data_IF_683296855991
#
_entry.id   IF_683296855991
#
_cell.length_a   1.000
_cell.length_b   1.000
_cell.length_c   1.000
_cell.angle_alpha   90.00
_cell.angle_beta   90.00
_cell.angle_gamma   90.00
#
_symmetry.space_group_name_H-M   'P 1'
#
loop_
_entity.id
_entity.type
_entity.pdbx_description
1 polymer ?
#
# COMPACT_ATOMS: atom_id res chain seq x y z
N UNK A 1 -18.39 8.28 15.52
CA UNK A 1 -16.75 7.97 15.47
C UNK A 1 -16.36 7.17 16.61
N UNK A 2 -16.56 6.38 16.55
CA UNK A 2 -15.53 5.51 17.84
C UNK A 2 -13.75 5.62 17.73
N UNK A 3 -13.87 6.31 18.72
CA UNK A 3 -11.92 6.89 18.62
C UNK A 3 -10.84 5.19 19.13
N UNK A 4 -11.63 4.49 19.99
CA UNK A 4 -11.02 3.47 20.60
C UNK A 4 -11.06 2.42 19.68
N UNK A 5 -12.18 2.02 18.69
CA UNK A 5 -12.17 1.19 17.80
C UNK A 5 -11.19 1.56 16.82
N UNK A 6 -10.62 2.69 16.28
CA UNK A 6 -10.14 3.30 15.12
C UNK A 6 -8.65 3.13 15.46
N UNK A 7 -8.10 3.69 16.86
CA UNK A 7 -6.89 3.41 17.31
C UNK A 7 -6.38 2.09 17.33
N UNK A 8 -7.60 1.30 17.82
CA UNK A 8 -6.99 -0.12 18.13
C UNK A 8 -6.73 -0.88 16.50
N UNK A 9 -7.89 -0.82 15.75
CA UNK A 9 -7.38 -1.00 14.29
C UNK A 9 -6.01 -0.69 14.01
N UNK A 10 -6.36 0.66 13.66
CA UNK A 10 -4.78 1.59 13.59
C UNK A 10 -3.19 0.41 14.22
N UNK A 11 -3.45 0.47 15.26
CA UNK A 11 -2.37 -0.45 15.92
C UNK A 11 -2.15 -1.77 15.33
N UNK A 12 -3.21 -1.86 15.10
CA UNK A 12 -2.86 -3.71 14.50
C UNK A 12 -2.64 -3.77 13.26
N UNK A 13 -2.80 -2.74 12.52
CA UNK A 13 -2.64 -2.71 11.14
C UNK A 13 -0.74 -2.95 10.96
N UNK A 14 -0.39 -2.12 11.82
CA UNK A 14 1.15 -1.80 11.84
C UNK A 14 1.92 -2.77 13.28
N UNK A 15 1.23 -3.25 13.46
CA UNK A 15 2.01 -4.78 14.64
C UNK A 15 2.84 -4.93 14.58
N UNK A 16 4.29 -4.97 15.24
CA UNK A 16 5.17 -5.88 15.01
C UNK A 16 5.34 -6.60 14.51
N UNK A 17 6.29 -6.39 13.21
CA UNK A 17 6.90 -7.99 12.07
C UNK A 17 5.22 -8.14 11.22
N UNK A 18 4.61 -7.05 11.47
CA UNK A 18 3.64 -7.80 10.43
C UNK A 18 3.26 -6.28 9.93
N UNK A 19 2.96 -6.74 8.27
CA UNK A 19 2.76 -5.74 7.24
C UNK A 19 1.11 -6.10 6.26
N UNK A 20 0.91 -5.13 5.49
CA UNK A 20 -0.37 -5.68 4.37
C UNK A 20 -0.18 -5.80 2.72
N UNK A 21 -0.37 -6.59 2.60
CA UNK A 21 -0.55 -7.28 1.03
C UNK A 21 -1.92 -6.03 0.50
N UNK A 22 -1.56 -5.21 -0.70
CA UNK A 22 -2.03 -4.65 -1.53
C UNK A 22 -2.50 -5.75 -2.95
N UNK A 23 -3.82 -5.90 -2.50
CA UNK A 23 -4.39 -6.59 -3.91
C UNK A 23 -5.51 -6.39 -4.30
N UNK A 24 -5.32 -4.74 -4.31
CA UNK A 24 -6.39 -4.37 -4.72
C UNK A 24 -6.43 -3.77 -6.16
N UNK A 25 -5.65 -4.32 -6.84
CA UNK A 25 -5.75 -3.56 -8.49
C UNK A 25 -7.38 -3.87 -8.93
N UNK A 26 -7.50 -2.76 -9.67
CA UNK A 26 -8.96 -2.40 -10.34
C UNK A 26 -8.47 -3.91 -11.52
N UNK A 27 -9.77 -3.84 -12.36
CA UNK A 27 -10.34 -4.97 -13.53
C UNK A 27 -8.97 -4.59 -14.60
N UNK A 28 -9.16 -3.25 -14.76
CA UNK A 28 -8.07 -2.61 -15.80
C UNK A 28 -6.38 -3.05 -15.59
N UNK A 29 -6.06 -3.07 -14.06
CA UNK A 29 -4.89 -2.94 -14.10
C UNK A 29 -4.53 -4.91 -13.44
N UNK A 30 -5.60 -5.58 -13.21
CA UNK A 30 -5.68 -6.98 -13.42
C UNK A 30 -5.10 -6.86 -14.56
N UNK A 31 -5.54 -6.79 -15.49
CA UNK A 31 -5.52 -7.10 -16.91
C UNK A 31 -4.17 -6.84 -17.44
N UNK A 32 -3.63 -5.75 -17.38
CA UNK A 32 -2.56 -5.08 -17.95
C UNK A 32 -1.67 -6.26 -17.22
N UNK A 33 -1.29 -6.44 -15.91
CA UNK A 33 -0.60 -7.55 -15.34
C UNK A 33 -0.68 -9.20 -16.08
N UNK A 34 -2.11 -9.40 -15.88
CA UNK A 34 -2.53 -10.89 -16.32
C UNK A 34 -1.82 -10.93 -18.05
N UNK A 35 -1.85 -9.90 -18.54
CA UNK A 35 -1.18 -9.87 -20.00
C UNK A 35 0.12 -10.14 -19.84
N UNK A 36 0.83 -9.93 -18.88
CA UNK A 36 2.39 -10.14 -18.76
C UNK A 36 2.74 -11.46 -18.68
N UNK A 37 1.63 -12.27 -17.75
CA UNK A 37 1.66 -13.72 -17.48
C UNK A 37 1.36 -14.63 -18.66
N UNK A 38 0.55 -13.90 -19.70
CA UNK A 38 -0.36 -14.54 -20.86
C UNK A 38 -1.83 -15.34 -20.10
N UNK A 39 -2.40 -15.05 -19.47
CA UNK A 39 -3.41 -15.31 -18.50
C UNK A 39 -4.77 -14.08 -19.14
N UNK A 40 -5.93 -15.04 -19.18
CA UNK A 40 -7.15 -14.26 -19.65
C UNK A 40 -7.61 -13.40 -18.28
N UNK A 41 -7.95 -11.98 -18.78
CA UNK A 41 -8.23 -11.72 -17.45
C UNK A 41 -9.74 -11.52 -17.01
N UNK A 42 -10.32 -12.63 -17.01
CA UNK A 42 -11.54 -12.81 -16.73
C UNK A 42 -11.77 -12.78 -15.33
N UNK A 43 -13.17 -12.32 -15.09
CA UNK A 43 -13.76 -12.13 -13.58
C UNK A 43 -13.06 -13.54 -12.49
N UNK A 44 -13.42 -14.92 -13.05
CA UNK A 44 -13.36 -16.00 -12.49
C UNK A 44 -11.92 -16.14 -12.09
N UNK A 45 -10.58 -15.80 -13.42
CA UNK A 45 -9.09 -15.89 -13.44
C UNK A 45 -9.02 -14.89 -12.27
N UNK A 46 -9.44 -13.69 -11.98
CA UNK A 46 -9.02 -13.08 -10.95
C UNK A 46 -9.76 -13.37 -9.38
N UNK A 47 -10.99 -13.70 -9.75
CA UNK A 47 -11.26 -14.66 -8.07
C UNK A 47 -10.85 -15.47 -7.84
N UNK A 48 -9.71 -16.73 -8.70
CA UNK A 48 -9.22 -17.81 -8.42
C UNK A 48 -7.92 -17.29 -7.80
N UNK A 49 -7.04 -16.09 -8.76
CA UNK A 49 -6.04 -15.75 -8.23
C UNK A 49 -6.47 -14.76 -6.57
N UNK A 50 -7.06 -13.96 -6.45
CA UNK A 50 -7.33 -13.64 -4.93
C UNK A 50 -7.48 -14.62 -3.78
N UNK A 51 -8.36 -15.81 -4.33
CA UNK A 51 -8.48 -17.31 -3.63
C UNK A 51 -6.97 -17.31 -2.83
N UNK A 52 -6.09 -17.80 -4.52
CA UNK A 52 -5.09 -17.98 -4.44
C UNK A 52 -4.04 -17.63 -2.96
N UNK A 53 -4.24 -15.67 -3.26
CA UNK A 53 -3.48 -14.71 -1.30
C UNK A 53 -4.16 -15.36 -0.39
N UNK A 54 -5.54 -15.29 -0.19
CA UNK A 54 -6.52 -15.41 1.00
C UNK A 54 -6.05 -16.13 1.35
N UNK A 55 -6.40 -17.73 0.53
CA UNK A 55 -6.33 -19.08 1.54
C UNK A 55 -5.08 -19.63 1.67
N UNK A 56 -4.13 -18.93 1.22
CA UNK A 56 -2.52 -18.88 2.08
C UNK A 56 -2.55 -19.54 3.28
N UNK A 57 -1.70 -20.58 3.63
CA UNK A 57 -1.74 -20.87 5.15
C UNK A 57 -1.09 -20.35 5.43
N UNK A 58 -0.73 -19.80 6.84
CA UNK A 58 0.66 -19.13 7.96
C UNK A 58 0.55 -18.11 7.79
N UNK A 59 0.00 -17.40 6.75
CA UNK A 59 0.77 -16.04 6.05
C UNK A 59 -0.11 -15.13 7.52
N UNK A 60 -0.87 -14.94 8.18
CA UNK A 60 -1.30 -14.77 9.13
C UNK A 60 -0.33 -14.14 10.02
N UNK A 61 0.89 -15.18 10.12
CA UNK A 61 2.10 -14.75 10.75
C UNK A 61 2.94 -13.75 10.42
N UNK A 62 2.66 -13.16 9.23
CA UNK A 62 3.45 -12.15 8.88
C UNK A 62 2.47 -11.08 8.35
N UNK A 63 1.20 -11.16 8.13
CA UNK A 63 0.47 -10.02 7.70
C UNK A 63 -0.27 -9.60 8.87
N UNK A 64 -0.85 -8.34 8.84
CA UNK A 64 -1.99 -7.70 9.47
C UNK A 64 -3.42 -7.37 8.51
N UNK A 65 -3.32 -6.86 7.24
CA UNK A 65 -3.96 -6.87 6.46
C UNK A 65 -3.58 -6.99 4.79
N UNK A 66 -5.21 -6.86 4.28
CA UNK A 66 -5.22 -7.16 3.24
C UNK A 66 -6.33 -5.92 2.52
N UNK A 67 -5.42 -5.02 1.48
CA UNK A 67 -6.42 -4.45 1.07
C UNK A 67 -7.04 -4.51 -0.31
N UNK A 68 -8.67 -4.84 -0.40
CA UNK A 68 -9.45 -5.82 -1.54
C UNK A 68 -10.01 -4.50 -2.43
N UNK A 69 -9.94 -4.88 -3.90
CA UNK A 69 -11.01 -3.87 -4.58
C UNK A 69 -12.10 -4.54 -4.31
N UNK A 70 -13.49 -3.91 -5.01
CA UNK A 70 -14.67 -3.94 -4.58
C UNK A 70 -15.74 -4.83 -5.12
N UNK A 71 -14.84 -5.97 -6.37
CA UNK A 71 -15.13 -6.99 -6.98
C UNK A 71 -14.50 -8.19 -5.67
N UNK A 72 -13.76 -8.29 -5.70
CA UNK A 72 -13.22 -9.08 -4.51
C UNK A 72 -13.61 -9.17 -2.87
N UNK A 73 -14.14 -7.93 -2.15
CA UNK A 73 -14.49 -8.03 -1.12
C UNK A 73 -16.03 -8.22 -1.25
N UNK A 74 -17.00 -8.75 -2.52
CA UNK A 74 -18.30 -9.10 -2.51
C UNK A 74 -18.06 -10.60 -3.13
N UNK A 75 -16.79 -11.36 -3.53
CA UNK A 75 -16.65 -12.66 -3.60
C UNK A 75 -16.46 -13.43 -2.77
N UNK A 76 -16.52 -14.83 -3.06
CA UNK A 76 -16.72 -16.16 -1.93
C UNK A 76 -15.72 -17.05 -2.83
N UNK A 77 -15.21 -17.91 -1.93
CA UNK A 77 -14.06 -19.06 -2.41
C UNK A 77 -15.02 -20.15 -3.05
N UNK A 78 -14.30 -21.32 -3.51
CA UNK A 78 -15.07 -22.20 -4.05
C UNK A 78 -15.98 -23.06 -3.18
N UNK A 79 -15.97 -23.05 -2.03
CA UNK A 79 -16.85 -23.33 -0.91
C UNK A 79 -17.91 -22.60 -0.64
N UNK A 80 -18.42 -21.17 -1.45
CA UNK A 80 -18.74 -20.26 -0.65
C UNK A 80 -18.94 -19.31 0.39
N UNK A 81 -17.42 -19.26 1.25
CA UNK A 81 -17.21 -18.63 2.31
C UNK A 81 -16.77 -17.35 1.26
N UNK A 82 -16.92 -15.64 2.10
CA UNK A 82 -16.73 -14.70 1.90
C UNK A 82 -15.07 -14.64 2.20
N UNK A 83 -14.54 -13.64 1.40
CA UNK A 83 -12.92 -13.87 1.13
C UNK A 83 -12.51 -12.70 2.66
N UNK A 84 -13.21 -11.69 3.26
CA UNK A 84 -13.14 -11.24 4.03
C UNK A 84 -13.95 -11.61 5.57
N UNK A 85 -14.36 -12.76 5.52
CA UNK A 85 -14.76 -13.88 6.26
C UNK A 85 -13.71 -14.71 6.74
N UNK A 86 -12.78 -15.21 5.87
CA UNK A 86 -11.75 -16.30 5.32
C UNK A 86 -10.49 -15.31 6.55
N UNK A 87 -10.14 -13.91 5.84
CA UNK A 87 -9.64 -13.17 6.34
C UNK A 87 -9.86 -12.82 8.17
N UNK A 88 -11.03 -12.55 8.40
CA UNK A 88 -11.09 -12.09 9.96
C UNK A 88 -11.39 -13.26 10.70
N UNK A 89 -11.22 -14.75 10.09
CA UNK A 89 -11.26 -15.88 10.88
C UNK A 89 -9.61 -16.03 10.79
N UNK A 90 -8.97 -15.59 10.28
CA UNK A 90 -7.20 -15.96 10.00
C UNK A 90 -6.46 -14.59 11.30
N UNK A 91 -7.56 -13.40 11.79
CA UNK A 91 -7.04 -12.52 12.22
C UNK A 91 -6.30 -11.45 11.52
N UNK A 92 -6.82 -11.31 10.04
CA UNK A 92 -6.25 -10.46 8.90
C UNK A 92 -7.75 -9.63 9.17
N UNK A 93 -7.16 -8.45 8.79
CA UNK A 93 -7.87 -6.87 8.75
C UNK A 93 -8.23 -6.87 7.21
N UNK A 94 -9.74 -7.18 6.42
CA UNK A 94 -10.09 -7.19 5.39
C UNK A 94 -9.90 -5.53 5.48
N UNK A 95 -9.30 -4.60 4.35
CA UNK A 95 -9.26 -3.81 3.98
C UNK A 95 -10.14 -2.96 2.53
N UNK A 96 -10.33 -2.43 2.16
CA UNK A 96 -10.90 -1.76 0.70
C UNK A 96 -10.21 -0.60 0.06
N UNK A 97 -10.09 -0.88 -0.81
CA UNK A 97 -9.56 0.74 -1.83
C UNK A 97 -10.99 1.23 -2.28
N UNK A 98 -11.18 2.62 -1.97
CA UNK A 98 -12.11 3.25 -2.00
C UNK A 98 -12.48 4.36 -3.32
N UNK A 99 -10.76 4.69 -3.82
CA UNK A 99 -10.51 5.75 -4.65
C UNK A 99 -10.72 5.12 -6.41
N UNK A 100 -11.99 6.40 -6.88
CA UNK A 100 -12.24 5.86 -7.96
C UNK A 100 -10.85 5.92 -9.47
N UNK A 101 -9.76 5.99 -9.05
CA UNK A 101 -8.87 5.97 -9.69
C UNK A 101 -7.90 7.40 -10.21
N UNK A 102 -6.57 7.54 -10.46
CA UNK A 102 -6.12 9.19 -10.90
C UNK A 102 -6.54 9.45 -12.55
N UNK A 103 -7.17 11.00 -12.37
CA UNK A 103 -7.50 11.66 -13.91
C UNK A 103 -6.98 12.46 -13.89
N UNK A 104 -6.67 12.81 -15.36
CA UNK A 104 -5.88 14.06 -15.69
C UNK A 104 -6.25 15.11 -14.71
N UNK A 105 -5.40 16.06 -14.76
CA UNK A 105 -5.75 17.18 -13.76
C UNK A 105 -5.58 18.22 -14.77
N UNK A 106 -7.30 18.86 -14.87
CA UNK A 106 -7.38 19.55 -16.13
C UNK A 106 -6.53 21.04 -15.96
N UNK A 107 -6.29 21.71 -16.81
CA UNK A 107 -5.18 22.71 -17.59
C UNK A 107 -3.75 22.33 -16.69
N UNK A 108 -3.29 21.13 -16.01
CA UNK A 108 -2.09 20.72 -15.73
C UNK A 108 -1.67 19.45 -16.62
N UNK A 109 -1.08 19.56 -17.80
CA UNK A 109 -0.44 18.24 -18.58
C UNK A 109 0.27 17.72 -17.17
N UNK A 110 0.37 15.77 -17.51
CA UNK A 110 1.04 15.10 -17.26
C UNK A 110 0.84 15.13 -15.58
N UNK A 111 0.04 15.99 -15.06
CA UNK A 111 -0.33 15.60 -13.45
C UNK A 111 -1.60 14.93 -13.49
N UNK A 112 -1.49 14.42 -11.82
CA UNK A 112 -3.14 13.94 -11.86
C UNK A 112 -3.91 14.46 -10.44
N UNK A 113 -5.47 14.12 -10.42
CA UNK A 113 -5.93 14.36 -9.50
C UNK A 113 -6.66 12.78 -9.07
N UNK A 114 -6.73 12.32 -8.49
CA UNK A 114 -7.71 10.80 -8.12
C UNK A 114 -9.57 11.52 -7.57
N UNK A 115 -9.84 10.82 -7.80
CA UNK A 115 -11.20 11.42 -7.52
C UNK A 115 -11.69 9.67 -7.06
N UNK A 116 -13.21 10.18 -6.73
CA UNK A 116 -14.14 8.90 -5.79
C UNK A 116 -14.29 9.32 -4.39
N UNK A 117 -14.79 11.04 -4.33
CA UNK A 117 -15.56 11.56 -3.09
C UNK A 117 -16.87 11.37 -3.30
N UNK A 118 -17.21 11.63 -4.50
CA UNK A 118 -18.70 11.14 -4.64
C UNK A 118 -19.65 9.85 -4.06
N UNK A 119 -20.47 9.86 -4.17
CA UNK A 119 -21.12 9.03 -2.90
C UNK A 119 -20.44 7.84 -1.84
N UNK A 120 -19.20 8.29 -1.24
CA UNK A 120 -18.42 7.77 -0.21
C UNK A 120 -18.69 7.11 0.69
N UNK A 121 -19.46 8.00 1.44
CA UNK A 121 -20.48 8.11 3.12
C UNK A 121 -21.54 6.65 2.50
N UNK A 122 -22.14 6.74 1.39
CA UNK A 122 -23.04 5.53 1.15
C UNK A 122 -21.81 4.07 1.19
N UNK A 123 -20.83 4.29 0.02
CA UNK A 123 -20.21 3.18 0.24
C UNK A 123 -19.19 2.38 1.31
N UNK A 124 -18.91 3.24 2.02
CA UNK A 124 -18.22 3.09 3.19
C UNK A 124 -19.35 2.30 4.24
N UNK A 125 -20.62 2.80 3.83
CA UNK A 125 -21.24 2.09 4.63
C UNK A 125 -21.54 0.44 4.47
N UNK A 126 -21.28 0.43 3.31
CA UNK A 126 -22.19 -0.57 2.41
C UNK A 126 -20.64 -1.62 2.85
N UNK A 127 -19.24 -0.96 2.87
CA UNK A 127 -18.00 -1.75 3.07
C UNK A 127 -18.24 -2.33 4.13
N UNK A 128 -18.27 -1.49 5.22
CA UNK A 128 -18.45 -2.02 6.54
C UNK A 128 -19.77 -3.36 6.73
N UNK A 129 -20.56 -3.53 6.28
CA UNK A 129 -21.02 -4.71 6.27
C UNK A 129 -20.79 -5.58 5.78
N UNK A 130 -20.04 -5.47 4.80
CA UNK A 130 -18.90 -6.93 4.68
C UNK A 130 -17.89 -6.98 4.80
N UNK A 131 -17.32 -6.61 6.12
CA UNK A 131 -16.79 -6.10 6.90
C UNK A 131 -15.30 -5.73 7.08
N UNK A 132 -15.22 -4.83 5.82
CA UNK A 132 -13.95 -3.91 5.78
C UNK A 132 -14.10 -2.74 7.17
N UNK A 133 -12.63 -3.14 8.39
CA UNK A 133 -12.15 -2.62 8.71
C UNK A 133 -10.87 -0.94 8.49
N UNK A 134 -10.71 -0.81 7.36
CA UNK A 134 -9.62 -0.13 7.07
C UNK A 134 -9.94 0.61 5.54
N UNK A 135 -9.54 1.27 5.25
CA UNK A 135 -9.73 1.86 3.34
C UNK A 135 -8.50 2.27 3.00
N UNK A 136 -8.30 2.74 1.67
CA UNK A 136 -7.11 2.78 1.14
C UNK A 136 -7.86 4.04 0.11
N UNK A 137 -7.32 5.63 0.30
CA UNK A 137 -7.19 6.75 -1.43
C UNK A 137 -5.69 6.37 -1.32
N UNK A 138 -5.68 6.37 -2.68
CA UNK A 138 -3.91 6.78 -3.42
C UNK A 138 -3.82 8.13 -4.47
N UNK A 139 -3.28 9.28 -4.12
CA UNK A 139 -2.74 10.27 -5.37
C UNK A 139 -1.76 9.41 -6.10
N UNK A 140 -1.62 10.26 -7.03
CA UNK A 140 -0.11 9.96 -7.85
C UNK A 140 0.28 11.17 -8.28
N UNK A 141 1.69 11.41 -7.78
CA UNK A 141 2.70 12.79 -7.84
C UNK A 141 3.49 12.74 -8.88
N UNK A 142 3.46 13.01 -9.84
CA UNK A 142 4.73 12.81 -10.59
C UNK A 142 5.81 13.56 -10.67
N UNK A 143 7.06 13.88 -10.50
CA UNK A 143 7.93 14.25 -10.46
C UNK A 143 8.85 14.90 -12.07
N UNK A 144 8.70 15.89 -12.52
CA UNK A 144 9.48 16.20 -13.43
C UNK A 144 9.56 17.72 -13.24
N UNK A 145 10.00 18.11 -14.69
CA UNK A 145 10.49 19.64 -14.87
C UNK A 145 8.98 20.48 -14.56
N UNK A 146 9.11 20.97 -13.53
CA UNK A 146 8.17 21.96 -12.77
C UNK A 146 6.78 21.27 -12.38
N UNK A 147 6.95 20.05 -11.86
CA UNK A 147 6.23 19.06 -11.52
C UNK A 147 6.61 18.16 -10.32
N UNK A 148 5.91 18.36 -9.10
CA UNK A 148 4.63 18.69 -9.28
C UNK A 148 3.78 20.22 -8.79
N UNK A 149 3.34 20.51 -9.41
CA UNK A 149 2.69 21.65 -9.32
C UNK A 149 1.96 22.33 -8.18
N UNK A 150 1.76 23.15 -7.62
CA UNK A 150 0.95 23.60 -6.36
C UNK A 150 -0.86 23.07 -6.13
N UNK A 151 -1.28 23.21 -7.68
CA UNK A 151 -2.57 22.80 -7.44
C UNK A 151 -2.40 21.35 -7.38
N UNK A 152 -1.52 20.68 -8.21
CA UNK A 152 -1.81 19.24 -8.25
C UNK A 152 -1.75 18.46 -6.64
N UNK A 153 -0.62 19.00 -5.55
CA UNK A 153 -0.69 18.71 -4.43
C UNK A 153 -1.86 19.35 -3.48
N UNK A 154 -1.94 20.28 -3.56
CA UNK A 154 -3.38 20.93 -2.94
C UNK A 154 -4.39 20.00 -3.40
N UNK A 155 -5.06 19.70 -4.37
CA UNK A 155 -6.23 18.56 -4.78
C UNK A 155 -6.35 17.90 -4.20
N UNK A 156 -4.74 16.74 -4.36
CA UNK A 156 -4.98 15.37 -3.82
C UNK A 156 -4.80 15.88 -2.30
N UNK A 157 -4.49 16.27 -1.82
CA UNK A 157 -4.38 16.23 -0.29
C UNK A 157 -5.91 16.55 0.23
N UNK A 158 -6.45 17.76 -0.26
CA UNK A 158 -7.50 17.78 0.17
C UNK A 158 -8.47 17.29 0.19
N UNK A 159 -8.04 16.12 -1.40
CA UNK A 159 -9.34 15.07 -1.30
C UNK A 159 -9.04 13.77 -0.65
N UNK A 160 -7.63 13.31 -0.23
CA UNK A 160 -6.93 12.46 0.80
C UNK A 160 -7.78 13.25 2.26
N UNK A 161 -7.56 14.07 2.73
CA UNK A 161 -8.17 14.37 3.80
C UNK A 161 -9.56 14.47 4.04
N UNK A 162 -10.53 15.04 2.90
CA UNK A 162 -12.22 14.16 2.82
C UNK A 162 -12.17 13.38 2.78
N UNK A 163 -11.83 12.53 2.31
CA UNK A 163 -11.65 11.12 2.28
C UNK A 163 -11.53 10.30 4.00
N UNK A 164 -10.59 10.83 4.43
CA UNK A 164 -9.76 10.22 5.29
C UNK A 164 -11.34 10.80 7.23
N UNK A 165 -11.61 12.11 6.65
CA UNK A 165 -12.58 12.25 7.91
C UNK A 165 -14.24 11.29 7.68
N UNK A 166 -14.68 11.22 6.11
CA UNK A 166 -15.47 10.14 6.08
C UNK A 166 -15.04 9.16 6.65
N UNK A 167 -13.81 8.18 6.02
CA UNK A 167 -13.80 6.70 7.19
C UNK A 167 -13.44 6.95 8.53
N UNK A 168 -13.28 7.68 8.81
CA UNK A 168 -13.02 8.26 11.01
C UNK A 168 -14.89 7.91 11.22
N UNK A 169 -15.51 9.22 10.42
CA UNK A 169 -17.04 9.23 10.40
C UNK A 169 -17.68 7.37 10.56
N UNK A 170 -17.16 6.84 9.22
CA UNK A 170 -17.66 5.55 9.45
C UNK A 170 -17.00 4.07 10.73
N UNK A 171 -16.32 4.88 11.79
CA UNK A 171 -15.34 3.80 12.18
C UNK A 171 -14.17 3.15 11.50
N UNK A 172 -14.10 3.32 10.30
CA UNK A 172 -12.81 2.72 9.20
C UNK A 172 -11.57 3.39 8.98
N UNK A 173 -10.98 2.44 9.51
CA UNK A 173 -9.10 3.27 9.45
C UNK A 173 -8.99 3.59 8.32
N UNK A 174 -8.49 5.37 7.89
CA UNK A 174 -8.19 5.54 6.28
C UNK A 174 -6.95 5.12 6.51
N UNK A 175 -6.15 4.33 5.02
CA UNK A 175 -4.85 4.77 4.58
C UNK A 175 -4.79 5.72 3.20
N UNK A 176 -3.70 6.68 4.10
CA UNK A 176 -3.50 7.70 3.14
C UNK A 176 -2.28 7.26 2.01
N UNK A 177 -2.27 7.56 1.07
CA UNK A 177 -1.47 6.96 0.28
C UNK A 177 -1.22 8.48 -0.52
N UNK A 178 -0.19 9.30 -0.44
CA UNK A 178 0.50 10.26 -1.74
C UNK A 178 1.46 9.71 -1.95
N UNK A 179 1.11 8.86 -3.27
CA UNK A 179 2.79 8.51 -3.44
C UNK A 179 3.04 9.04 -4.73
N UNK A 180 4.59 9.67 -4.35
CA UNK A 180 5.46 10.76 -5.50
C UNK A 180 6.07 9.33 -6.40
N UNK A 181 5.72 9.32 -7.55
CA UNK A 181 6.35 8.38 -9.05
C UNK A 181 7.88 8.09 -8.69
N UNK A 182 8.34 6.68 -8.72
CA UNK A 182 9.54 6.96 -9.26
C UNK A 182 10.35 7.15 -10.79
N UNK A 183 9.01 6.99 -11.46
CA UNK A 183 8.92 6.83 -13.03
C UNK A 183 10.04 8.28 -13.42
N UNK A 184 10.65 8.16 -13.91
CA UNK A 184 11.60 9.71 -14.37
C UNK A 184 12.87 9.59 -13.97
N UNK A 185 14.07 10.83 -14.00
CA UNK A 185 15.50 10.40 -13.93
C UNK A 185 15.62 11.60 -12.94
N UNK A 186 15.03 11.82 -12.24
CA UNK A 186 14.75 13.01 -10.86
C UNK A 186 16.06 12.69 -10.13
N UNK A 187 16.61 13.17 -9.66
CA UNK A 187 18.05 12.57 -8.45
C UNK A 187 16.72 12.85 -7.05
N UNK A 188 17.47 11.59 -5.71
CA UNK A 188 17.23 11.41 -4.92
C UNK A 188 17.20 12.91 -4.06
N UNK A 189 17.58 13.75 -3.98
CA UNK A 189 17.08 15.33 -3.21
C UNK A 189 16.08 15.93 -3.75
N UNK A 190 15.59 15.30 -5.38
CA UNK A 190 14.81 15.98 -5.57
C UNK A 190 13.31 15.30 -5.47
N UNK A 191 13.39 13.83 -4.85
CA UNK A 191 12.63 13.10 -4.52
C UNK A 191 12.22 13.25 -3.19
N UNK A 192 13.00 13.33 -2.56
CA UNK A 192 12.69 14.36 -1.12
C UNK A 192 12.37 15.48 -0.82
N UNK A 193 12.67 16.35 -1.83
CA UNK A 193 11.75 17.95 -1.95
C UNK A 193 10.08 17.48 -2.47
N UNK A 194 9.75 16.76 -3.27
CA UNK A 194 8.86 16.26 -3.18
C UNK A 194 7.85 15.71 -2.65
N UNK A 195 8.86 14.73 -2.18
CA UNK A 195 8.15 13.88 -0.77
C UNK A 195 7.52 15.11 0.55
N UNK A 196 8.23 15.70 0.94
CA UNK A 196 8.20 16.61 1.98
C UNK A 196 7.42 17.48 1.56
N UNK A 197 6.97 18.27 0.52
CA UNK A 197 6.03 19.29 0.38
C UNK A 197 4.59 18.72 0.00
N UNK A 198 4.66 17.03 -0.20
CA UNK A 198 3.52 16.67 -0.60
C UNK A 198 3.10 15.83 0.62
N UNK A 199 3.54 15.27 1.39
CA UNK A 199 3.59 15.09 3.15
C UNK A 199 3.13 16.48 3.82
N UNK A 200 3.73 17.22 4.12
CA UNK A 200 3.44 18.56 4.62
C UNK A 200 2.29 18.98 4.09
N UNK A 201 1.28 18.94 3.30
CA UNK A 201 0.42 19.55 2.69
C UNK A 201 -0.86 18.48 3.08
N UNK A 202 -0.17 16.91 2.74
CA UNK A 202 -1.35 16.28 3.35
C UNK A 202 -1.61 16.57 4.45
N UNK A 203 -1.08 16.45 5.64
CA UNK A 203 -0.82 16.49 6.98
C UNK A 203 -1.89 17.86 7.58
N UNK A 204 -1.46 18.79 6.85
CA UNK A 204 -1.84 20.04 6.87
C UNK A 204 -3.74 19.93 6.64
N UNK A 205 -3.65 19.42 5.35
CA UNK A 205 -5.30 18.98 5.00
C UNK A 205 -6.08 18.29 5.79
N UNK A 206 -5.58 17.00 6.20
CA UNK A 206 -6.09 16.07 7.43
C UNK A 206 -6.17 16.95 8.68
N UNK A 207 -5.72 17.54 9.57
CA UNK A 207 -5.69 18.77 10.31
C UNK A 207 -7.15 19.69 10.22
N UNK A 208 -6.99 20.11 9.18
CA UNK A 208 -7.78 21.47 8.74
C UNK A 208 -9.05 19.99 8.35
N UNK A 209 -9.34 19.06 8.75
CA UNK A 209 -10.60 18.46 8.73
C UNK A 209 -10.86 17.50 9.85
N UNK A 210 -9.81 17.65 10.83
CA UNK A 210 -10.41 17.64 12.32
C UNK A 210 -10.04 15.72 12.57
N UNK A 211 -9.16 15.39 11.22
CA UNK A 211 -9.06 13.75 11.46
C UNK A 211 -8.00 14.07 12.17
N UNK A 212 -8.23 12.58 13.33
CA UNK A 212 -7.26 11.59 14.39
C UNK A 212 -6.31 10.95 13.84
N UNK A 213 -4.94 11.91 13.99
CA UNK A 213 -4.23 11.16 13.30
C UNK A 213 -3.60 9.73 14.10
N UNK A 214 -3.90 9.07 15.53
CA UNK A 214 -3.76 8.06 16.09
C UNK A 214 -4.78 7.27 15.33
N UNK A 215 -5.91 7.11 14.57
CA UNK A 215 -6.66 6.77 13.77
C UNK A 215 -6.79 6.46 12.21
N UNK A 216 -5.41 6.97 12.08
CA UNK A 216 -4.78 7.41 10.40
C UNK A 216 -2.98 6.29 10.14
N UNK A 217 -3.81 5.88 9.26
CA UNK A 217 -2.12 4.84 8.78
C UNK A 217 -1.79 5.50 7.37
N UNK A 218 -0.23 6.39 7.58
CA UNK A 218 0.30 6.76 6.19
C UNK A 218 0.98 5.92 5.16
N UNK A 219 0.54 5.34 3.89
CA UNK A 219 1.33 4.94 2.96
C UNK A 219 2.36 5.36 2.23
N UNK A 220 3.50 6.03 2.50
CA UNK A 220 4.56 6.16 1.79
C UNK A 220 5.40 6.16 1.09
N UNK A 221 5.80 6.73 0.04
CA UNK A 221 6.91 6.55 -1.14
C UNK A 221 8.13 6.63 0.05
N UNK A 222 9.02 5.66 -0.12
CA UNK A 222 10.50 5.95 -0.14
C UNK A 222 10.98 6.82 -0.98
N UNK A 223 12.03 7.80 -0.53
CA UNK A 223 12.63 9.07 -1.01
C UNK A 223 13.89 8.03 -2.00
N UNK A 224 13.77 8.26 -3.31
CA UNK A 224 14.72 7.02 -4.14
C UNK A 224 14.75 7.85 -5.45
N UNK A 225 15.95 7.92 -6.19
CA UNK A 225 16.08 8.39 -6.94
C UNK A 225 15.03 7.77 -8.13
N UNK A 226 14.59 8.54 -9.16
CA UNK A 226 13.99 7.61 -10.44
C UNK A 226 14.49 6.80 -11.10
N UNK A 227 13.85 6.25 -11.31
CA UNK A 227 13.96 4.87 -12.30
C UNK A 227 15.12 5.01 -13.46
N UNK A 228 15.31 6.02 -14.03
CA UNK A 228 16.48 6.48 -15.30
C UNK A 228 17.28 7.67 -14.64
N UNK A 229 17.50 7.75 -13.15
CA UNK A 229 18.60 8.89 -12.96
C UNK A 229 19.99 8.49 -13.07
N UNK A 230 20.89 9.06 -13.52
CA UNK A 230 22.28 8.65 -13.59
C UNK A 230 22.73 7.94 -12.41
N UNK A 231 22.20 8.15 -11.18
CA UNK A 231 22.73 7.96 -9.97
C UNK A 231 21.70 7.16 -9.22
N UNK A 232 21.98 5.64 -9.26
CA UNK A 232 20.82 5.02 -7.98
C UNK A 232 21.13 5.27 -6.59
N UNK A 233 20.47 4.97 -6.28
CA UNK A 233 20.41 4.69 -4.65
C UNK A 233 20.86 3.78 -3.65
N UNK A 234 21.54 3.83 -3.09
CA UNK A 234 21.93 2.74 -1.91
C UNK A 234 20.62 2.80 -0.97
N UNK A 235 20.92 1.94 -0.55
CA UNK A 235 19.26 1.47 0.57
C UNK A 235 19.84 2.46 1.90
N UNK A 236 21.10 2.70 1.93
CA UNK A 236 21.30 3.85 3.04
C UNK A 236 20.93 4.65 3.10
N UNK A 237 21.09 5.54 1.41
CA UNK A 237 21.19 6.70 0.99
C UNK A 237 19.21 6.83 1.32
N UNK A 238 18.60 6.21 1.07
CA UNK A 238 16.97 5.68 0.99
C UNK A 238 16.21 5.80 2.38
N UNK A 239 17.25 5.10 3.14
CA UNK A 239 17.18 4.93 4.55
C UNK A 239 16.85 6.44 5.22
N UNK A 240 18.22 7.30 4.91
CA UNK A 240 18.51 8.78 5.51
C UNK A 240 17.37 9.56 5.26
N UNK A 241 16.93 9.52 3.80
CA UNK A 241 16.15 10.68 3.45
C UNK A 241 15.21 10.33 3.56
N UNK A 242 14.46 9.19 3.46
CA UNK A 242 13.34 8.83 3.94
C UNK A 242 13.18 8.86 5.39
N UNK A 243 14.05 9.03 6.35
CA UNK A 243 13.57 9.00 8.12
C UNK A 243 13.85 10.53 7.57
N UNK A 244 14.42 11.09 7.28
CA UNK A 244 14.52 12.59 7.26
C UNK A 244 13.35 13.58 7.01
N UNK A 245 12.54 12.92 5.45
CA UNK A 245 11.47 13.34 5.32
C UNK A 245 10.25 13.05 6.10
N UNK A 246 10.21 12.15 6.98
CA UNK A 246 9.34 11.86 7.76
C UNK A 246 9.35 12.45 8.86
N UNK A 247 10.49 12.78 9.73
CA UNK A 247 10.88 13.68 10.67
C UNK A 247 10.16 14.62 10.76
N UNK A 248 10.28 15.35 9.60
CA UNK A 248 9.95 16.97 8.82
C UNK A 248 8.51 17.27 9.10
N UNK A 249 7.86 16.07 8.37
CA UNK A 249 6.33 16.01 8.12
C UNK A 249 5.36 15.08 8.61
N UNK A 250 5.63 13.98 9.67
CA UNK A 250 4.65 13.60 9.56
C UNK A 250 4.61 13.56 11.61
N UNK A 251 3.26 14.20 11.95
CA UNK A 251 3.10 14.01 13.13
C UNK A 251 3.76 13.00 14.25
N UNK A 252 3.97 13.14 15.31
CA UNK A 252 4.11 12.25 16.12
C UNK A 252 3.01 11.15 16.54
N UNK A 253 1.82 11.54 16.56
CA UNK A 253 0.89 10.66 17.37
C UNK A 253 0.19 9.94 15.93
N UNK A 254 0.75 9.83 14.89
CA UNK A 254 0.28 8.93 13.77
C UNK A 254 0.49 7.68 13.83
N UNK A 255 -0.52 6.49 13.83
CA UNK A 255 -0.35 5.16 14.14
C UNK A 255 0.80 4.51 13.98
N UNK A 256 1.05 5.08 12.59
CA UNK A 256 1.99 4.52 11.63
C UNK A 256 2.54 4.20 10.31
N UNK A 257 3.65 4.22 9.64
CA UNK A 257 3.87 4.19 8.55
C UNK A 257 4.07 3.12 8.08
N UNK A 258 3.35 2.70 6.96
CA UNK A 258 3.68 1.33 5.60
C UNK A 258 4.19 2.15 4.64
N UNK A 259 5.10 1.08 3.78
CA UNK A 259 5.66 1.72 2.39
C UNK A 259 5.15 1.27 1.37
N UNK A 260 4.90 1.78 0.38
CA UNK A 260 4.76 1.16 -0.65
C UNK A 260 6.07 0.37 -1.61
N UNK A 261 6.21 -0.44 -2.30
CA UNK A 261 7.32 -0.34 -3.28
C UNK A 261 7.78 0.11 -4.65
N UNK A 262 6.36 0.87 -5.25
CA UNK A 262 6.35 1.80 -6.01
C UNK A 262 7.15 1.48 -7.43
N UNK A 263 6.74 0.59 -7.32
CA UNK A 263 7.97 -0.57 -8.95
C UNK A 263 9.28 -0.57 -8.74
N UNK A 264 10.06 -0.75 -7.37
CA UNK A 264 11.12 -1.06 -7.27
C UNK A 264 11.12 -2.74 -7.00
N UNK A 265 12.24 -3.58 -7.21
CA UNK A 265 12.31 -4.77 -7.25
C UNK A 265 11.85 -5.62 -5.94
N UNK A 266 11.67 -6.41 -5.77
CA UNK A 266 10.96 -7.47 -4.74
C UNK A 266 12.18 -7.38 -3.45
N UNK A 267 13.24 -7.58 -3.79
CA UNK A 267 14.81 -7.51 -2.83
C UNK A 267 15.17 -6.06 -2.51
N UNK A 268 14.62 -5.31 -3.47
CA UNK A 268 15.10 -4.03 -3.08
C UNK A 268 14.34 -3.24 -2.32
N UNK A 269 13.02 -3.45 -2.53
CA UNK A 269 12.38 -2.67 -1.66
C UNK A 269 12.18 -3.74 -0.32
N UNK A 270 12.36 -4.84 0.08
CA UNK A 270 13.10 -5.38 1.03
C UNK A 270 14.20 -4.91 1.75
N UNK A 271 15.20 -4.56 1.26
CA UNK A 271 16.54 -4.15 1.59
C UNK A 271 16.43 -2.62 2.47
N UNK A 272 15.69 -1.97 1.42
CA UNK A 272 15.66 -0.86 1.90
C UNK A 272 14.38 -0.06 2.76
N UNK A 273 13.53 -1.04 3.15
CA UNK A 273 12.91 -1.78 4.50
C UNK A 273 13.41 -1.87 5.48
N UNK A 274 14.40 -2.87 5.10
CA UNK A 274 15.43 -3.24 6.94
C UNK A 274 16.48 -1.64 6.98
N UNK A 275 16.74 -1.18 5.82
CA UNK A 275 18.08 -0.02 6.32
C UNK A 275 16.99 0.80 6.99
N UNK A 276 15.88 1.04 6.49
CA UNK A 276 15.02 2.22 7.42
C UNK A 276 14.92 1.40 9.05
N UNK A 277 14.53 0.48 9.48
CA UNK A 277 14.23 -0.16 10.28
C UNK A 277 15.40 -0.18 11.28
N UNK A 278 16.58 -0.50 10.59
CA UNK A 278 18.37 -0.57 11.10
C UNK A 278 18.65 0.75 11.91
N UNK A 279 18.20 1.75 10.99
CA UNK A 279 18.39 2.83 11.29
C UNK A 279 17.56 3.91 12.19
N UNK A 280 16.62 3.52 12.20
CA UNK A 280 14.97 3.59 13.33
C UNK A 280 15.38 4.96 13.44
N UNK A 281 15.20 5.89 14.70
CA UNK A 281 14.62 7.21 15.51
C UNK A 281 13.66 7.94 15.13
N UNK A 282 13.00 6.84 15.00
CA UNK A 282 11.47 7.41 14.67
C UNK A 282 10.07 7.06 15.85
N UNK A 283 8.99 7.75 16.04
CA UNK A 283 8.03 7.47 16.89
C UNK A 283 7.40 6.38 16.23
N UNK A 284 7.34 6.22 15.38
CA UNK A 284 6.11 5.11 14.62
C UNK A 284 6.46 3.65 13.85
N UNK A 285 6.10 2.73 14.27
CA UNK A 285 6.64 1.58 13.85
C UNK A 285 6.39 1.75 12.02
N UNK A 286 7.71 1.65 11.35
CA UNK A 286 7.95 0.93 10.10
C UNK A 286 7.66 -0.07 9.48
N UNK A 287 7.01 -0.50 8.52
CA UNK A 287 6.16 -1.31 8.19
C UNK A 287 6.00 -1.50 6.16
N UNK A 288 5.57 -2.08 5.90
CA UNK A 288 5.54 -2.28 4.31
C UNK A 288 3.34 -2.48 4.22
N UNK A 289 3.31 -1.88 2.49
CA UNK A 289 1.60 -2.33 2.44
C UNK A 289 2.40 -2.21 0.86
N UNK A 290 2.85 -3.84 0.29
CA UNK A 290 3.17 -3.83 -0.24
C UNK A 290 2.27 -4.90 -1.70
N UNK A 291 2.18 -4.32 -3.25
CA UNK A 291 1.97 -4.89 -3.77
C UNK A 291 2.71 -5.51 -4.62
N UNK A 292 3.23 -5.19 -6.14
CA UNK A 292 4.50 -5.82 -6.91
C UNK A 292 5.56 -6.64 -6.36
N UNK A 293 5.68 -6.28 -5.25
CA UNK A 293 6.98 -6.70 -4.25
C UNK A 293 6.69 -8.06 -3.99
N UNK A 294 5.46 -8.40 -3.50
CA UNK A 294 5.28 -9.21 -2.76
C UNK A 294 4.42 -10.22 -4.15
N UNK A 295 3.58 -9.77 -5.12
CA UNK A 295 2.44 -10.47 -5.85
C UNK A 295 3.32 -10.97 -7.31
N UNK A 296 4.40 -10.12 -7.54
CA UNK A 296 5.03 -10.47 -8.75
C UNK A 296 5.74 -12.29 -9.08
N UNK A 297 6.17 -12.77 -7.81
CA UNK A 297 6.48 -13.85 -8.01
C UNK A 297 5.55 -14.93 -7.72
N UNK A 298 4.33 -14.84 -7.28
CA UNK A 298 2.78 -15.38 -6.99
C UNK A 298 2.31 -15.24 -8.38
N UNK A 299 1.96 -14.49 -9.01
CA UNK A 299 1.36 -13.96 -10.46
C UNK A 299 2.06 -15.13 -11.33
N UNK A 300 3.57 -14.68 -11.38
CA UNK A 300 4.17 -15.47 -11.97
C UNK A 300 3.97 -17.31 -12.05
N UNK A 301 4.27 -17.78 -10.71
CA UNK A 301 4.24 -18.93 -10.60
C UNK A 301 2.80 -19.91 -10.92
N UNK A 302 1.91 -18.74 -10.30
CA UNK A 302 0.15 -19.19 -10.67
C UNK A 302 -0.13 -19.59 -12.17
N UNK A 303 -0.13 -18.27 -12.73
CA UNK A 303 -0.20 -18.33 -14.86
C UNK A 303 0.30 -19.41 -14.90
N UNK A 304 1.68 -19.94 -14.66
CA UNK A 304 2.06 -20.91 -15.72
C UNK A 304 1.25 -22.04 -15.53
N UNK A 305 0.55 -22.86 -14.56
CA UNK A 305 -0.75 -23.66 -14.42
C UNK A 305 -1.50 -23.56 -13.13
N UNK A 306 -2.43 -22.51 -13.22
CA UNK A 306 -3.20 -21.82 -12.33
C UNK A 306 -4.35 -23.02 -11.63
N UNK A 307 -4.46 -24.19 -11.48
CA UNK A 307 -5.09 -25.14 -10.72
C UNK A 307 -3.85 -25.91 -10.32
N UNK A 308 -2.99 -26.61 -10.80
CA UNK A 308 -2.02 -27.18 -10.14
C UNK A 308 -0.89 -26.45 -9.42
N UNK A 309 -0.54 -25.08 -9.59
CA UNK A 309 0.83 -24.06 -9.31
C UNK A 309 0.09 -23.13 -7.97
N UNK A 310 -0.75 -23.39 -7.19
CA UNK A 310 -1.73 -23.00 -6.26
C UNK A 310 -0.71 -22.96 -5.34
N UNK A 311 -0.64 -24.27 -4.71
CA UNK A 311 0.81 -24.09 -3.34
C UNK A 311 2.43 -23.75 -3.52
N UNK A 312 2.47 -23.84 -4.99
CA UNK A 312 3.95 -22.96 -5.21
C UNK A 312 3.99 -21.24 -4.87
N UNK A 313 2.54 -20.54 -5.59
CA UNK A 313 2.30 -19.73 -5.58
C UNK A 313 1.82 -19.26 -4.04
N UNK A 314 1.60 -19.80 -3.08
CA UNK A 314 1.20 -19.73 -2.05
C UNK A 314 2.64 -19.75 -1.43
N UNK A 315 3.37 -20.48 -1.18
CA UNK A 315 5.02 -20.76 -1.40
C UNK A 315 5.63 -19.50 -1.42
N UNK A 316 5.66 -19.12 -2.44
CA UNK A 316 6.14 -18.11 -2.91
C UNK A 316 5.68 -16.44 -2.48
N UNK A 317 4.50 -16.39 -2.07
CA UNK A 317 3.26 -15.10 -0.96
C UNK A 317 4.05 -15.26 0.31
N UNK A 318 4.37 -16.51 0.95
CA UNK A 318 4.76 -16.83 2.73
C UNK A 318 6.33 -16.54 2.64
N UNK A 319 7.06 -16.62 1.78
CA UNK A 319 8.52 -16.61 1.42
C UNK A 319 8.76 -14.89 1.77
N UNK A 320 8.09 -14.29 0.66
CA UNK A 320 8.10 -12.74 0.30
C UNK A 320 7.40 -12.04 1.93
N UNK A 321 6.78 -12.78 2.25
CA UNK A 321 5.97 -12.13 3.47
C UNK A 321 6.64 -11.86 4.43
N UNK A 322 7.58 -13.00 4.85
CA UNK A 322 8.95 -13.66 5.81
C UNK A 322 10.02 -12.23 5.78
N UNK A 323 10.25 -12.37 4.38
CA UNK A 323 11.26 -11.71 4.35
C UNK A 323 10.95 -9.96 4.78
N UNK A 324 9.76 -9.54 3.93
CA UNK A 324 9.29 -8.19 4.36
C UNK A 324 9.15 -8.10 6.25
N UNK A 325 8.50 -8.92 6.66
CA UNK A 325 8.32 -9.27 8.12
C UNK A 325 9.25 -8.90 8.71
N UNK A 326 10.80 -9.98 8.36
CA UNK A 326 12.37 -9.28 9.02
C UNK A 326 12.47 -8.22 8.74
N UNK A 327 12.99 -7.50 7.38
CA UNK A 327 12.76 -5.96 6.88
C UNK A 327 12.14 -4.57 8.07
N UNK A 328 10.61 -5.12 8.34
CA UNK A 328 9.65 -4.43 9.43
C UNK A 328 10.98 -4.63 11.02
N UNK A 329 11.47 -5.78 11.21
CA UNK A 329 12.15 -5.71 12.18
C UNK A 329 13.59 -5.60 12.33
N UNK A 330 13.93 -5.20 11.37
CA UNK A 330 15.65 -4.88 10.81
C UNK A 330 16.45 -5.63 10.97
N UNK A 331 15.83 -7.41 10.71
CA UNK A 331 16.25 -8.12 10.80
C UNK A 331 16.50 -9.27 9.35
N UNK A 332 16.64 -8.68 7.94
CA UNK A 332 16.62 -8.75 7.20
C UNK A 332 17.70 -9.32 6.62
N UNK A 333 18.45 -10.16 5.92
CA UNK A 333 19.67 -10.49 5.39
C UNK A 333 19.08 -10.78 3.12
N UNK A 334 19.77 -10.26 2.50
CA UNK A 334 20.05 -10.72 1.20
C UNK A 334 20.66 -11.83 1.07
N UNK A 335 21.70 -12.77 1.94
CA UNK A 335 22.07 -14.09 2.38
C UNK A 335 20.45 -14.95 2.19
N UNK A 336 19.22 -14.70 2.92
CA UNK A 336 18.38 -15.12 3.12
C UNK A 336 17.55 -15.58 2.21
N UNK A 337 17.50 -14.33 0.96
CA UNK A 337 17.05 -14.87 -0.23
C UNK A 337 17.50 -16.29 -0.58
N UNK A 338 18.47 -16.82 -0.45
CA UNK A 338 19.17 -18.23 -1.17
C UNK A 338 18.04 -19.05 -0.85
N UNK A 339 17.25 -19.19 -0.15
CA UNK A 339 16.65 -20.28 0.55
C UNK A 339 14.91 -20.03 0.39
N UNK A 340 15.11 -18.97 -1.31
CA UNK A 340 13.94 -19.08 -1.82
C UNK A 340 13.42 -20.43 -2.28
N UNK A 341 12.08 -20.78 -2.47
CA UNK A 341 11.53 -22.12 -2.33
C UNK A 341 11.06 -22.31 -4.28
N UNK A 342 11.27 -21.15 -4.99
CA UNK A 342 10.53 -20.84 -6.00
C UNK A 342 12.04 -20.68 -6.80
#
# INVERSE_FOLDING_TARGET
MNIETLRKTAKQMVADGKGIIAADESSGTCEKRFTTVGVPCTEENRRIYRQTIITAPDFEKYLSGIILYDETIRQEDDNGERFADILTKKGILPGIKVDAGAKDLALHPDEKVTEGLDGLRERLAEYKTFGAMFAKWRAVITIGNNMPSDACIHANAHAMARYAALCQEADIVPIVEPECLIDGDHSIEKSYEVTVKALRKTFEELEGQDVVFEGVVLKASMVIAGKKAPKQSSPQEVAEMTLKALKETVPADLAGVVFLSGGQGDEQATENLDAMNKLGGVPWPLSFSYARAIQNPVLKLWAENPSANVGKAQSALIFRSKMNSLAAQGKYSSEMEKERPY
#
